data_IF_564741288827
#
_entry.id   IF_564741288827
#
_cell.length_a   1.000
_cell.length_b   1.000
_cell.length_c   1.000
_cell.angle_alpha   90.00
_cell.angle_beta   90.00
_cell.angle_gamma   90.00
#
_symmetry.space_group_name_H-M   'P 1'
#
loop_
_entity.id
_entity.type
_entity.pdbx_description
1 polymer ?
#
# COMPACT_ATOMS: atom_id res chain seq x y z
N UNK A 1 -13.53 38.23 -61.20
CA UNK A 1 -14.02 38.41 -60.30
C UNK A 1 -13.22 36.82 -59.57
N UNK A 2 -12.25 36.43 -59.00
CA UNK A 2 -11.76 35.34 -58.37
C UNK A 2 -11.79 35.01 -57.05
N UNK A 3 -12.59 34.10 -56.40
CA UNK A 3 -12.93 33.92 -55.46
C UNK A 3 -11.55 32.80 -54.52
N UNK A 4 -10.77 33.24 -53.65
CA UNK A 4 -9.79 32.90 -52.87
C UNK A 4 -10.60 31.89 -52.07
N UNK A 5 -10.56 30.56 -52.41
CA UNK A 5 -10.97 29.73 -51.52
C UNK A 5 -9.47 29.76 -49.72
N UNK A 6 -9.87 29.99 -48.38
CA UNK A 6 -9.15 29.77 -47.57
C UNK A 6 -9.32 28.48 -46.75
N UNK A 7 -8.64 27.56 -46.99
CA UNK A 7 -8.48 26.64 -46.14
C UNK A 7 -7.94 26.68 -45.42
N UNK A 8 -8.84 26.64 -44.19
CA UNK A 8 -7.95 26.31 -42.38
C UNK A 8 -7.66 24.84 -42.33
N UNK A 9 -6.73 24.40 -42.21
CA UNK A 9 -6.13 23.48 -41.40
C UNK A 9 -6.37 23.50 -40.25
N UNK A 10 -6.97 22.64 -39.83
CA UNK A 10 -7.18 22.49 -38.03
C UNK A 10 -5.69 21.34 -38.21
N UNK A 11 -5.03 21.68 -37.54
CA UNK A 11 -4.01 21.07 -36.45
C UNK A 11 -4.18 20.91 -35.81
N UNK A 12 -4.48 19.16 -35.82
CA UNK A 12 -4.98 17.97 -34.59
C UNK A 12 -3.62 17.93 -34.18
N UNK A 13 -3.14 18.06 -32.67
CA UNK A 13 -1.93 18.06 -32.18
C UNK A 13 -2.82 16.96 -31.42
N UNK A 14 -1.86 15.79 -32.14
CA UNK A 14 -2.10 14.24 -31.28
C UNK A 14 -2.04 14.66 -29.54
N UNK A 15 -2.80 14.40 -28.65
CA UNK A 15 -3.22 14.33 -27.26
C UNK A 15 -2.02 13.29 -27.35
N UNK A 16 -0.39 13.55 -27.00
CA UNK A 16 0.23 12.63 -26.18
C UNK A 16 -0.82 11.87 -25.23
N UNK A 17 -1.12 10.47 -25.30
CA UNK A 17 -1.30 9.52 -24.15
C UNK A 17 -0.33 9.59 -23.11
N UNK A 18 -0.79 9.84 -22.06
CA UNK A 18 0.00 9.71 -20.59
C UNK A 18 0.47 8.22 -20.36
N UNK A 19 1.17 7.72 -20.38
CA UNK A 19 1.74 6.39 -20.73
C UNK A 19 1.51 5.76 -19.09
N UNK A 20 0.77 4.60 -19.37
CA UNK A 20 0.02 3.92 -18.24
C UNK A 20 0.98 3.02 -17.19
N UNK A 21 1.99 2.79 -17.94
CA UNK A 21 3.12 1.65 -17.41
C UNK A 21 3.47 2.80 -16.63
N UNK A 22 4.43 2.50 -15.60
CA UNK A 22 5.54 2.48 -14.54
C UNK A 22 6.82 3.06 -15.33
N UNK A 23 7.34 4.48 -15.13
CA UNK A 23 8.25 4.62 -15.29
C UNK A 23 9.60 4.41 -14.16
N UNK A 24 11.23 4.32 -14.84
CA UNK A 24 12.16 3.52 -14.12
C UNK A 24 11.95 3.99 -12.75
N UNK A 25 11.70 5.23 -12.29
CA UNK A 25 11.66 5.84 -10.95
C UNK A 25 10.52 5.60 -10.63
N UNK A 26 9.37 5.60 -10.69
CA UNK A 26 8.14 4.55 -10.52
C UNK A 26 8.74 3.39 -9.67
N UNK A 27 8.99 2.72 -10.74
CA UNK A 27 8.93 1.39 -10.58
C UNK A 27 10.39 1.06 -9.22
N UNK A 28 11.50 1.69 -9.28
CA UNK A 28 12.29 1.82 -8.12
C UNK A 28 12.16 2.14 -6.92
N UNK A 29 11.09 3.76 -6.98
CA UNK A 29 10.20 4.12 -5.52
C UNK A 29 9.70 3.18 -5.01
N UNK A 30 9.05 2.11 -5.90
CA UNK A 30 8.14 0.56 -4.99
C UNK A 30 8.99 0.12 -4.70
N UNK A 31 10.11 -0.98 -5.42
CA UNK A 31 10.95 -1.66 -4.82
C UNK A 31 11.65 -0.95 -3.66
N UNK A 32 12.22 0.34 -3.33
CA UNK A 32 12.68 0.61 -2.52
C UNK A 32 11.78 0.85 -1.23
N UNK A 33 10.54 1.32 -1.43
CA UNK A 33 9.64 1.39 -0.58
C UNK A 33 9.21 -0.29 0.25
N UNK A 34 9.42 -1.49 -0.23
CA UNK A 34 8.97 -2.41 -0.32
C UNK A 34 10.27 -3.19 0.56
N UNK A 35 11.28 -2.66 -0.14
CA UNK A 35 12.38 -3.33 1.16
C UNK A 35 12.73 -2.74 2.28
N UNK A 36 12.47 -1.17 1.89
CA UNK A 36 12.81 -0.60 3.33
C UNK A 36 11.67 -1.02 4.65
N UNK A 37 10.32 -0.88 4.17
CA UNK A 37 9.25 -1.70 4.99
C UNK A 37 9.25 -3.25 5.39
N UNK A 38 9.77 -3.83 4.51
CA UNK A 38 10.44 -5.11 4.88
C UNK A 38 11.25 -5.13 6.54
N UNK A 39 12.79 -4.77 5.84
CA UNK A 39 13.62 -4.32 6.82
C UNK A 39 13.13 -3.93 7.79
N UNK A 40 12.70 -2.73 7.97
CA UNK A 40 11.74 -2.41 9.47
C UNK A 40 10.99 -2.99 10.15
N UNK A 41 9.87 -3.81 9.41
CA UNK A 41 9.39 -5.05 9.86
C UNK A 41 9.76 -5.82 10.72
N UNK A 42 11.07 -6.47 9.81
CA UNK A 42 11.83 -7.55 10.77
C UNK A 42 12.80 -7.13 12.12
N UNK A 43 13.18 -5.67 11.83
CA UNK A 43 13.98 -5.29 13.07
C UNK A 43 13.32 -4.71 14.22
N UNK A 44 11.66 -4.44 13.47
CA UNK A 44 10.38 -3.78 14.83
C UNK A 44 10.10 -5.21 15.87
N UNK A 45 10.52 -6.21 15.11
CA UNK A 45 10.02 -7.95 15.86
C UNK A 45 11.59 -8.39 16.08
N UNK A 46 11.98 -7.78 15.96
CA UNK A 46 13.99 -8.39 16.75
C UNK A 46 14.30 -8.39 17.91
N UNK A 47 14.34 -9.23 18.80
CA UNK A 47 14.47 -8.92 20.09
C UNK A 47 12.89 -9.26 21.09
N UNK A 48 11.98 -9.00 20.51
CA UNK A 48 10.53 -8.78 21.31
C UNK A 48 10.54 -10.66 21.75
N UNK A 49 10.45 -10.32 23.16
CA UNK A 49 9.93 -11.40 24.34
C UNK A 49 8.73 -11.94 23.74
N UNK A 50 8.29 -12.93 24.28
CA UNK A 50 6.59 -13.74 24.51
C UNK A 50 6.11 -12.55 25.53
N UNK A 51 6.41 -11.76 26.40
CA UNK A 51 5.28 -11.64 27.56
C UNK A 51 5.40 -10.08 26.56
N UNK A 52 6.62 -9.29 26.00
CA UNK A 52 6.36 -8.34 25.11
C UNK A 52 5.51 -8.40 24.45
N UNK A 53 5.24 -9.59 23.32
CA UNK A 53 4.30 -10.01 22.15
C UNK A 53 3.09 -9.28 22.44
N UNK A 54 2.60 -10.32 24.04
CA UNK A 54 1.37 -10.46 23.90
C UNK A 54 0.82 -9.19 24.92
N UNK A 55 1.98 -8.55 25.13
CA UNK A 55 1.57 -7.07 26.14
C UNK A 55 0.46 -6.27 25.15
N UNK A 56 -0.50 -5.97 26.16
CA UNK A 56 -1.45 -4.70 25.62
C UNK A 56 -1.56 -3.27 26.54
N UNK A 57 -1.21 -2.45 25.79
CA UNK A 57 -1.36 -1.24 26.63
C UNK A 57 -2.46 -0.91 27.31
N UNK A 58 -3.97 -1.25 27.05
CA UNK A 58 -5.64 -1.62 27.24
C UNK A 58 -6.11 -2.67 26.53
N UNK A 59 -7.01 -2.88 27.00
CA UNK A 59 -8.03 -4.17 26.57
C UNK A 59 -8.21 -3.51 25.14
N UNK A 60 -8.33 -2.76 24.83
CA UNK A 60 -8.94 -1.81 23.38
C UNK A 60 -7.34 -1.73 22.62
N UNK A 61 -6.46 -1.76 22.65
CA UNK A 61 -5.56 -1.53 22.05
C UNK A 61 -4.40 -2.83 21.69
N UNK A 62 -3.87 -2.38 20.36
CA UNK A 62 -3.28 -3.40 20.21
C UNK A 62 -1.81 -4.19 20.67
N UNK A 63 -1.78 -5.14 21.21
CA UNK A 63 -0.11 -5.49 21.41
C UNK A 63 0.83 -5.20 20.10
N UNK A 64 2.26 -5.74 20.52
CA UNK A 64 3.22 -5.69 19.43
C UNK A 64 2.60 -6.91 18.30
N UNK A 65 1.98 -8.04 18.67
CA UNK A 65 1.71 -9.62 18.01
C UNK A 65 -0.03 -9.40 17.31
N UNK A 66 -0.50 -7.93 17.80
CA UNK A 66 -1.77 -8.04 17.10
C UNK A 66 -1.56 -7.06 15.91
N UNK A 67 -0.38 -5.88 16.03
CA UNK A 67 -0.25 -5.59 14.99
C UNK A 67 0.87 -6.13 14.00
N UNK A 68 1.67 -7.07 14.44
CA UNK A 68 2.49 -7.52 13.32
C UNK A 68 1.43 -8.88 12.68
N UNK A 69 0.46 -9.39 13.29
CA UNK A 69 -0.46 -10.20 12.62
C UNK A 69 -1.06 -9.21 11.63
N UNK A 70 -2.03 -8.16 11.54
CA UNK A 70 -2.24 -7.26 11.19
C UNK A 70 -1.82 -6.91 9.64
N UNK A 71 -0.35 -6.77 10.29
CA UNK A 71 0.46 -6.30 8.86
C UNK A 71 0.38 -7.39 7.95
N UNK A 72 0.30 -8.54 8.20
CA UNK A 72 0.59 -9.93 7.25
C UNK A 72 -0.53 -10.11 6.75
N UNK A 73 -1.87 -9.89 7.40
CA UNK A 73 -3.58 -10.08 7.07
C UNK A 73 -3.47 -9.20 5.37
N UNK A 74 -3.04 -7.75 6.29
CA UNK A 74 -3.28 -6.57 5.05
C UNK A 74 -2.70 -6.66 4.03
N UNK A 75 -1.08 -7.04 4.24
CA UNK A 75 -0.36 -7.47 3.03
C UNK A 75 -1.03 -8.25 2.21
N UNK A 76 -1.53 -9.22 2.11
CA UNK A 76 -2.45 -10.70 1.43
C UNK A 76 -3.70 -9.81 0.94
N UNK A 77 -4.65 -8.88 2.07
CA UNK A 77 -5.65 -8.18 1.16
C UNK A 77 -5.58 -7.15 0.16
N UNK A 78 -4.33 -6.08 0.57
CA UNK A 78 -4.09 -5.29 -0.26
C UNK A 78 -3.27 -5.68 -1.75
N UNK A 79 -2.59 -6.67 -1.88
CA UNK A 79 -1.72 -6.92 -2.97
C UNK A 79 -3.27 -8.11 -3.75
N UNK A 80 -4.29 -8.72 -2.91
CA UNK A 80 -5.21 -8.82 -3.72
C UNK A 80 -6.01 -7.83 -4.12
N UNK A 81 -6.07 -6.73 -3.63
CA UNK A 81 -6.45 -5.28 -4.59
C UNK A 81 -5.46 -5.31 -5.58
N UNK A 82 -4.42 -4.87 -6.08
CA UNK A 82 -3.83 -4.98 -6.75
C UNK A 82 -3.91 -6.11 -8.16
N UNK A 83 -4.38 -7.39 -8.00
CA UNK A 83 -4.83 -8.44 -9.08
C UNK A 83 -6.08 -8.10 -9.18
N UNK A 84 -7.06 -7.28 -8.50
CA UNK A 84 -8.47 -7.05 -8.47
C UNK A 84 -8.16 -5.96 -9.94
N UNK A 85 -7.77 -4.74 -9.13
CA UNK A 85 -7.31 -3.81 -10.05
C UNK A 85 -6.59 -4.71 -11.54
N UNK A 86 -5.28 -5.29 -11.86
CA UNK A 86 -4.63 -5.53 -13.01
C UNK A 86 -6.10 -6.06 -13.73
N UNK A 87 -6.41 -7.10 -13.00
CA UNK A 87 -7.52 -7.92 -14.04
C UNK A 87 -9.10 -6.96 -14.20
N UNK A 88 -9.25 -6.00 -13.83
CA UNK A 88 -10.06 -4.80 -14.19
C UNK A 88 -9.92 -4.54 -15.97
N UNK A 89 -10.75 -4.20 -16.63
CA UNK A 89 -10.41 -3.29 -17.83
C UNK A 89 -9.91 -2.20 -17.64
N UNK A 90 -8.92 -1.38 -18.38
CA UNK A 90 -8.65 0.08 -18.87
C UNK A 90 -9.61 0.70 -18.32
N UNK A 91 -9.38 1.35 -17.87
CA UNK A 91 -10.23 2.66 -16.97
C UNK A 91 -9.91 4.53 -17.85
N UNK A 92 -10.54 4.14 -18.91
CA UNK A 92 -10.24 5.65 -20.05
C UNK A 92 -10.29 6.47 -18.68
N UNK A 93 -10.72 6.95 -18.09
CA UNK A 93 -10.77 8.05 -16.79
C UNK A 93 -9.74 7.84 -16.13
N UNK A 94 -9.20 6.78 -16.18
CA UNK A 94 -7.93 6.62 -14.87
C UNK A 94 -7.22 8.27 -14.32
N UNK A 95 -6.67 8.78 -15.48
CA UNK A 95 -5.41 10.09 -14.96
C UNK A 95 -6.70 10.97 -14.35
N UNK A 96 -8.29 10.81 -14.41
CA UNK A 96 -8.58 11.90 -13.83
C UNK A 96 -9.07 11.64 -12.44
N UNK A 97 -9.32 10.54 -12.32
CA UNK A 97 -9.85 9.44 -10.98
C UNK A 97 -8.91 9.17 -9.88
N UNK A 98 -7.53 8.98 -10.45
CA UNK A 98 -6.51 8.64 -9.92
C UNK A 98 -5.14 10.15 -9.58
N UNK A 99 -5.51 10.79 -9.85
CA UNK A 99 -4.89 12.24 -10.04
C UNK A 99 -4.58 12.94 -8.51
N UNK A 100 -3.28 12.67 -8.15
CA UNK A 100 -2.92 13.38 -7.30
C UNK A 100 -2.84 12.37 -5.74
N UNK A 101 -3.45 11.20 -6.02
CA UNK A 101 -3.33 10.35 -4.46
C UNK A 101 -2.11 9.67 -4.42
N UNK A 102 -1.21 9.39 -4.96
CA UNK A 102 0.10 8.43 -4.69
C UNK A 102 0.92 9.41 -3.76
N UNK A 103 0.41 10.99 -3.91
CA UNK A 103 1.23 12.31 -2.98
C UNK A 103 0.29 11.99 -1.54
N UNK A 104 -0.92 12.05 -1.91
CA UNK A 104 -1.92 12.06 -0.54
C UNK A 104 -1.77 10.44 0.06
N UNK A 105 -1.37 9.34 -0.29
CA UNK A 105 -1.73 8.24 0.15
C UNK A 105 0.07 8.26 0.76
N UNK A 106 1.08 8.66 0.12
CA UNK A 106 2.48 8.74 1.04
C UNK A 106 2.36 9.85 2.26
N UNK A 107 1.34 10.73 2.30
CA UNK A 107 1.30 11.66 3.00
C UNK A 107 0.22 10.97 4.40
N UNK A 108 -0.75 10.10 3.75
CA UNK A 108 -1.87 9.93 5.36
C UNK A 108 -1.20 8.72 5.77
N UNK A 109 -0.83 7.64 4.58
CA UNK A 109 -0.53 5.90 5.46
C UNK A 109 0.44 6.05 6.17
N UNK A 110 1.58 6.67 6.20
CA UNK A 110 2.76 6.40 7.51
C UNK A 110 2.36 7.05 8.20
N UNK A 111 1.80 8.02 8.58
CA UNK A 111 1.35 9.11 9.20
C UNK A 111 0.36 9.03 10.48
N UNK A 112 -0.45 7.75 10.56
CA UNK A 112 -1.67 7.51 11.15
C UNK A 112 -2.39 8.32 11.42
N UNK A 113 -2.69 9.68 10.76
CA UNK A 113 -3.30 10.58 10.77
C UNK A 113 -5.08 9.84 10.44
N UNK A 114 -5.60 10.16 11.28
CA UNK A 114 -6.91 9.33 12.03
C UNK A 114 -7.28 8.21 12.09
N UNK A 115 -7.95 7.53 13.11
CA UNK A 115 -8.45 6.38 13.41
C UNK A 115 -9.53 5.54 12.63
N UNK A 116 -8.92 4.46 11.42
CA UNK A 116 -9.74 3.63 10.92
C UNK A 116 -10.06 2.34 11.49
N UNK A 117 -11.40 2.26 11.95
CA UNK A 117 -11.33 0.58 12.09
C UNK A 117 -11.03 -0.29 11.41
N UNK A 118 -10.53 -1.13 11.29
CA UNK A 118 -9.98 -3.10 10.64
C UNK A 118 -11.22 -3.55 9.88
N UNK A 119 -11.37 -3.50 8.73
CA UNK A 119 -12.30 -4.23 7.81
C UNK A 119 -11.84 -5.87 8.56
N UNK A 120 -12.74 -6.65 8.96
CA UNK A 120 -13.14 -7.60 9.73
C UNK A 120 -12.32 -8.87 9.27
N UNK A 121 -11.88 -8.75 7.88
CA UNK A 121 -11.14 -9.79 7.64
C UNK A 121 -9.60 -9.66 8.24
N UNK A 122 -9.26 -8.60 8.09
CA UNK A 122 -7.70 -8.26 8.33
C UNK A 122 -7.33 -7.87 10.14
N UNK A 123 -8.72 -8.04 10.74
CA UNK A 123 -8.98 -7.79 11.84
C UNK A 123 -7.75 -8.68 12.87
N UNK A 124 -6.92 -8.19 13.79
CA UNK A 124 -5.89 -9.38 14.20
C UNK A 124 -6.67 -10.28 15.68
N UNK A 125 -6.68 -11.02 15.40
CA UNK A 125 -6.95 -12.59 16.89
C UNK A 125 -5.95 -12.41 17.87
N UNK A 126 -4.36 -12.17 18.05
CA UNK A 126 -3.82 -12.21 18.54
C UNK A 126 -3.11 -13.79 18.85
N UNK A 127 -3.63 -14.81 17.66
CA UNK A 127 -2.96 -16.37 17.81
C UNK A 127 -1.68 -16.09 16.98
N UNK A 128 -1.10 -15.44 16.32
CA UNK A 128 -0.38 -16.02 15.77
C UNK A 128 0.81 -15.57 16.33
N UNK A 129 1.83 -16.49 16.60
CA UNK A 129 3.09 -16.25 16.70
C UNK A 129 4.11 -15.63 16.29
N UNK A 130 5.32 -15.27 16.42
CA UNK A 130 6.12 -14.16 16.15
C UNK A 130 6.65 -14.74 14.79
N UNK A 131 7.08 -16.33 14.99
CA UNK A 131 8.29 -16.84 14.13
C UNK A 131 7.08 -16.92 12.76
N UNK A 132 5.93 -17.45 13.06
CA UNK A 132 4.70 -17.55 12.41
C UNK A 132 4.60 -15.97 11.49
N UNK A 133 4.37 -15.09 11.99
CA UNK A 133 4.19 -13.53 11.91
C UNK A 133 4.99 -13.44 10.46
N UNK A 134 7.03 -13.54 10.87
CA UNK A 134 8.03 -13.37 10.25
C UNK A 134 8.21 -14.27 8.89
N UNK A 135 7.58 -15.48 8.86
CA UNK A 135 7.77 -16.64 8.36
C UNK A 135 6.30 -16.07 6.76
N UNK A 136 4.99 -15.74 7.17
CA UNK A 136 4.25 -15.58 6.50
C UNK A 136 4.20 -14.36 6.09
N UNK A 137 5.29 -12.98 6.85
CA UNK A 137 5.51 -11.47 6.49
C UNK A 137 6.47 -12.06 4.93
N UNK A 138 7.35 -12.47 5.32
CA UNK A 138 8.57 -13.10 4.38
C UNK A 138 7.72 -13.47 2.91
N UNK A 139 6.88 -14.64 2.91
CA UNK A 139 6.48 -15.49 2.05
C UNK A 139 5.94 -14.24 1.13
N UNK A 140 4.83 -13.10 1.87
CA UNK A 140 4.24 -12.20 1.47
C UNK A 140 5.33 -11.47 0.78
N UNK A 141 5.90 -10.76 0.87
CA UNK A 141 6.97 -10.01 0.59
C UNK A 141 8.03 -10.80 -1.10
N UNK A 142 8.24 -11.67 -1.03
CA UNK A 142 8.64 -12.54 -2.28
C UNK A 142 7.60 -12.65 -3.04
N UNK A 143 6.63 -12.44 -3.06
CA UNK A 143 5.46 -12.09 -4.29
C UNK A 143 5.42 -10.62 -4.89
N UNK A 144 4.97 -9.88 -3.60
CA UNK A 144 4.71 -8.81 -4.25
C UNK A 144 6.03 -7.96 -4.47
N UNK A 145 6.73 -8.36 -4.15
CA UNK A 145 8.31 -7.47 -4.72
C UNK A 145 9.16 -8.56 -6.23
N UNK A 146 8.63 -9.38 -5.94
CA UNK A 146 8.74 -10.17 -7.57
C UNK A 146 7.90 -9.83 -8.92
N UNK A 147 6.19 -9.29 -8.36
CA UNK A 147 5.52 -8.66 -8.77
C UNK A 147 5.99 -7.57 -9.71
N UNK A 148 6.64 -6.85 -8.77
CA UNK A 148 6.27 -5.22 -9.31
C UNK A 148 7.88 -5.25 -9.91
N UNK A 149 8.89 -6.13 -9.94
CA UNK A 149 9.98 -6.13 -10.34
C UNK A 149 9.67 -6.59 -11.83
N UNK A 150 8.67 -7.43 -12.27
CA UNK A 150 8.63 -8.12 -13.38
C UNK A 150 7.51 -7.42 -14.25
N UNK A 151 5.88 -7.11 -13.43
CA UNK A 151 5.47 -6.97 -14.34
C UNK A 151 5.82 -6.22 -15.18
N UNK A 152 5.04 -5.87 -16.82
CA UNK A 152 4.75 -5.14 -17.97
C UNK A 152 3.63 -4.91 -17.93
N UNK A 153 2.93 -5.04 -16.81
CA UNK A 153 1.37 -4.30 -16.98
C UNK A 153 1.07 -3.13 -16.80
N UNK A 154 0.49 -2.12 -17.58
CA UNK A 154 0.35 -0.78 -17.31
C UNK A 154 -0.46 -0.18 -15.98
N UNK A 155 0.31 -0.80 -15.03
CA UNK A 155 -0.92 -0.55 -13.29
C UNK A 155 -1.16 0.65 -13.25
N UNK A 156 -0.95 2.05 -14.55
CA UNK A 156 -1.86 3.55 -13.79
C UNK A 156 -3.09 3.09 -14.19
N UNK A 157 -3.51 2.49 -15.37
CA UNK A 157 -4.93 2.57 -15.94
C UNK A 157 -5.81 1.55 -15.73
N UNK A 158 -5.05 0.73 -14.80
CA UNK A 158 -6.12 -0.71 -14.63
C UNK A 158 -6.42 -0.33 -12.94
N UNK A 159 -7.94 -0.28 -12.19
CA UNK A 159 -8.45 0.74 -10.96
C UNK A 159 -9.49 -0.16 -10.65
N UNK A 160 -8.98 -0.23 -9.13
CA UNK A 160 -10.14 -0.89 -8.16
C UNK A 160 -11.00 -0.10 -7.28
N UNK A 161 -11.79 0.25 -6.97
CA UNK A 161 -12.47 1.20 -5.73
C UNK A 161 -12.03 0.76 -4.19
N UNK A 162 -12.08 1.86 -3.49
CA UNK A 162 -11.74 1.57 -2.42
C UNK A 162 -13.05 1.49 -1.43
N UNK A 163 -12.83 0.79 -0.03
CA UNK A 163 -14.42 0.70 0.55
C UNK A 163 -14.22 2.21 1.48
N UNK A 164 -12.77 2.99 1.70
CA UNK A 164 -13.34 4.31 2.27
C UNK A 164 -13.44 5.42 1.39
N UNK A 165 -14.22 5.96 1.27
CA UNK A 165 -14.87 7.45 0.10
C UNK A 165 -13.47 8.39 0.41
N UNK A 166 -12.80 8.52 0.96
CA UNK A 166 -11.24 9.41 0.84
C UNK A 166 -10.49 9.26 -0.04
N UNK A 167 -10.52 7.67 -0.32
CA UNK A 167 -9.46 7.43 -1.41
C UNK A 167 -10.50 6.86 -2.52
N UNK A 168 -12.15 6.67 -2.77
CA UNK A 168 -12.69 6.30 -4.04
C UNK A 168 -11.33 5.50 -5.19
N UNK A 169 -11.31 5.84 -5.97
CA UNK A 169 -10.91 4.67 -6.99
C UNK A 169 -9.34 4.90 -6.64
N UNK A 170 -8.36 3.73 -7.03
CA UNK A 170 -7.44 3.80 -7.00
C UNK A 170 -6.88 2.74 -7.90
N UNK A 171 -6.01 3.19 -8.59
CA UNK A 171 -5.08 2.12 -9.81
C UNK A 171 -4.53 1.49 -8.85
N UNK A 172 -3.85 0.47 -9.94
CA UNK A 172 -3.27 -0.61 -9.45
C UNK A 172 -1.97 -0.63 -9.09
N UNK A 173 -1.21 0.43 -9.53
CA UNK A 173 -0.18 0.77 -8.63
C UNK A 173 -0.09 2.19 -7.41
N UNK A 174 -1.49 2.47 -7.15
CA UNK A 174 -1.40 3.17 -5.88
C UNK A 174 -2.11 2.11 -5.18
N UNK A 175 -2.76 0.93 -5.37
CA UNK A 175 -2.65 -0.15 -4.20
C UNK A 175 -1.79 -0.85 -4.20
N UNK A 176 -0.65 -0.94 -4.91
CA UNK A 176 0.44 -1.30 -4.73
C UNK A 176 1.71 -0.74 -3.84
N UNK A 177 1.64 0.79 -3.61
CA UNK A 177 2.53 1.59 -2.97
C UNK A 177 1.27 1.62 -1.49
N UNK A 178 -0.23 1.07 -1.50
CA UNK A 178 -0.60 1.35 0.36
C UNK A 178 -0.02 0.38 0.61
N UNK A 179 0.59 -0.69 0.25
CA UNK A 179 1.15 -2.13 0.90
C UNK A 179 2.57 -1.59 1.34
N UNK A 180 3.49 -1.08 1.23
CA UNK A 180 4.42 -0.38 2.01
C UNK A 180 4.30 0.70 2.88
N UNK A 181 3.49 1.71 2.57
CA UNK A 181 3.27 2.55 3.21
C UNK A 181 1.62 2.30 4.83
N UNK A 182 1.09 1.46 4.36
CA UNK A 182 0.42 0.30 5.35
C UNK A 182 1.06 -0.03 6.50
N UNK A 183 2.34 -0.53 6.23
CA UNK A 183 3.17 -1.65 6.88
C UNK A 183 4.03 -0.55 7.98
N UNK A 184 4.57 0.68 6.96
CA UNK A 184 5.09 1.76 7.77
C UNK A 184 4.09 2.56 9.19
N UNK A 185 3.20 2.64 8.68
CA UNK A 185 1.79 3.14 9.38
C UNK A 185 1.87 2.27 11.14
N UNK A 186 1.32 0.33 10.39
CA UNK A 186 1.86 -0.33 11.65
C UNK A 186 2.92 -0.12 12.38
N UNK A 187 4.07 -0.25 11.88
CA UNK A 187 5.29 -0.33 12.50
C UNK A 187 5.64 1.33 13.80
N UNK A 188 4.66 1.95 13.03
CA UNK A 188 4.86 3.15 13.99
C UNK A 188 4.25 2.64 14.89
N UNK A 189 2.46 2.51 15.20
CA UNK A 189 1.75 1.61 16.38
C UNK A 189 2.87 0.73 17.01
N UNK A 190 3.50 -0.38 16.61
CA UNK A 190 4.44 -0.78 17.37
C UNK A 190 5.19 0.11 18.15
N UNK A 191 5.78 0.85 17.56
CA UNK A 191 6.98 1.69 18.26
C UNK A 191 6.07 2.20 19.44
N UNK A 192 4.72 2.87 19.43
CA UNK A 192 4.09 3.62 20.37
C UNK A 192 3.91 2.36 21.50
N UNK A 193 3.40 1.03 20.84
CA UNK A 193 2.85 0.14 22.07
C UNK A 193 4.50 -0.22 22.82
N UNK A 194 5.62 -0.07 22.27
CA UNK A 194 6.87 -0.46 23.50
C UNK A 194 7.14 0.95 23.80
N UNK A 195 6.80 2.13 23.62
CA UNK A 195 7.57 3.24 24.38
C UNK A 195 6.15 4.08 25.29
N UNK A 196 5.27 2.64 25.97
CA UNK A 196 4.12 2.97 26.66
C UNK A 196 4.49 2.36 27.93
N UNK A 197 4.12 3.31 29.01
CA UNK A 197 4.78 3.11 30.16
C UNK A 197 3.85 1.26 30.66
N UNK A 198 4.80 0.80 31.35
CA UNK A 198 4.57 -0.70 31.73
C UNK A 198 4.83 -1.45 30.54
N UNK A 199 5.34 -1.37 29.32
CA UNK A 199 5.60 -2.23 28.80
C UNK A 199 6.73 -3.47 29.52
N UNK A 200 7.08 -4.55 29.44
CA UNK A 200 8.05 -5.62 29.72
C UNK A 200 9.35 -5.14 29.32
N UNK A 201 10.05 -4.81 30.59
CA UNK A 201 10.94 -4.63 30.32
C UNK A 201 11.91 -6.35 29.82
N UNK A 202 13.15 -6.53 29.40
CA UNK A 202 13.86 -8.09 29.00
C UNK A 202 14.24 -8.24 30.43
#
# INVERSE_FOLDING_TARGET
>A
MRRTLIFNAVLCLPLLATDARLTPEEREKAIGAMKTSQQDYIEALNNVTEAQWKWKPTAERWSVGECAEHIVLAEALLFGKVQEAVNSPANPEWETKTKGKIEFLEKVMPNRLGKAKSPLEIEPKGNMSKEEALKLFRQGRVQTSAFIAETQVPLKEHTAEHPFPVFNTLSAYQWYMYIPWHTMRHLKQIAEVKATEGYPKD
#
